data_IF_030890960960
#
_entry.id   IF_030890960960
#
_cell.length_a   1.000
_cell.length_b   1.000
_cell.length_c   1.000
_cell.angle_alpha   90.00
_cell.angle_beta   90.00
_cell.angle_gamma   90.00
#
_symmetry.space_group_name_H-M   'P 1'
#
loop_
_entity.id
_entity.type
_entity.pdbx_description
1 polymer ?
#
# COMPACT_ATOMS: atom_id res chain seq x y z
N UNK A 1 -20.00 -23.15 12.79
CA UNK A 1 -19.23 -23.11 12.45
C UNK A 1 -18.64 -24.34 11.40
N UNK A 2 -18.54 -23.80 9.83
CA UNK A 2 -17.82 -24.38 8.93
C UNK A 2 -16.69 -24.46 9.02
N UNK A 3 -15.66 -25.73 9.93
CA UNK A 3 -14.93 -25.89 9.62
C UNK A 3 -13.96 -26.36 8.58
N UNK A 4 -14.54 -26.74 7.19
CA UNK A 4 -14.40 -27.19 5.94
C UNK A 4 -14.31 -25.52 5.61
N UNK A 5 -14.27 -24.21 5.57
CA UNK A 5 -13.80 -23.09 5.28
C UNK A 5 -12.46 -23.45 4.74
N UNK A 6 -12.40 -23.23 3.22
CA UNK A 6 -11.53 -23.95 2.32
C UNK A 6 -10.60 -22.25 2.50
N UNK A 7 -9.56 -22.65 2.80
CA UNK A 7 -8.40 -21.26 2.47
C UNK A 7 -8.41 -20.81 1.33
N UNK A 8 -8.51 -19.68 1.26
CA UNK A 8 -8.92 -18.52 0.39
C UNK A 8 -7.40 -18.22 -0.34
N UNK A 9 -6.37 -19.42 -0.50
CA UNK A 9 -5.39 -18.89 -1.17
C UNK A 9 -4.85 -18.23 -2.75
N UNK A 10 -5.97 -17.65 -3.27
CA UNK A 10 -6.23 -16.78 -4.53
C UNK A 10 -6.19 -15.50 -4.07
N UNK A 11 -7.75 -15.48 -2.79
CA UNK A 11 -7.65 -13.55 -2.57
C UNK A 11 -6.29 -13.62 -1.82
N UNK A 12 -6.08 -14.22 -1.10
CA UNK A 12 -4.77 -13.96 -0.22
C UNK A 12 -3.45 -13.63 -1.33
N UNK A 13 -3.26 -14.16 -2.08
CA UNK A 13 -2.77 -13.87 -3.37
C UNK A 13 -2.77 -12.73 -4.28
N UNK A 14 -3.89 -12.56 -4.49
CA UNK A 14 -4.06 -11.05 -5.01
C UNK A 14 -3.93 -10.10 -3.96
N UNK A 15 -4.47 -10.29 -2.93
CA UNK A 15 -4.07 -8.91 -2.04
C UNK A 15 -2.61 -8.56 -1.36
N UNK A 16 -2.14 -9.37 -1.72
CA UNK A 16 -0.36 -9.56 -1.50
C UNK A 16 -0.14 -8.86 -2.81
N UNK A 17 -0.46 -9.05 -3.60
CA UNK A 17 -0.15 -8.20 -5.33
C UNK A 17 -0.50 -7.05 -4.98
N UNK A 18 -1.64 -6.45 -4.64
CA UNK A 18 -2.15 -5.34 -4.37
C UNK A 18 -1.78 -4.71 -3.63
N UNK A 19 -1.37 -5.25 -2.36
CA UNK A 19 -0.10 -4.51 -1.23
C UNK A 19 0.61 -3.59 -1.65
N UNK A 20 1.97 -5.22 -3.10
CA UNK A 20 2.79 -4.66 -3.08
C UNK A 20 2.92 -3.48 -4.32
N UNK A 21 1.95 -3.44 -5.32
CA UNK A 21 1.76 -2.92 -5.88
C UNK A 21 1.20 -1.05 -5.65
N UNK A 22 0.28 -0.97 -4.71
CA UNK A 22 0.12 0.13 -4.52
C UNK A 22 1.10 0.75 -3.18
N UNK A 23 1.77 -0.05 -2.09
CA UNK A 23 2.72 0.59 -2.00
C UNK A 23 3.79 1.09 -3.01
N UNK A 24 4.04 0.11 -3.92
CA UNK A 24 5.30 0.95 -4.62
C UNK A 24 4.92 2.20 -5.73
N UNK A 25 3.46 1.99 -5.73
CA UNK A 25 3.27 3.54 -6.41
C UNK A 25 3.11 4.96 -5.31
N UNK A 26 2.77 4.20 -4.22
CA UNK A 26 2.69 5.44 -3.10
C UNK A 26 4.23 5.65 -3.08
N UNK A 27 5.16 4.93 -2.72
CA UNK A 27 6.86 5.65 -2.72
C UNK A 27 7.02 6.25 -4.06
N UNK A 28 7.06 5.99 -4.67
CA UNK A 28 7.18 6.89 -6.29
C UNK A 28 6.25 8.50 -6.03
N UNK A 29 5.01 8.22 -5.92
CA UNK A 29 4.25 9.65 -5.68
C UNK A 29 4.92 10.16 -4.47
N UNK A 30 4.89 9.77 -3.67
CA UNK A 30 5.93 10.22 -1.89
C UNK A 30 7.11 10.87 -2.83
N UNK A 31 8.15 10.35 -3.83
CA UNK A 31 9.37 10.48 -3.88
C UNK A 31 9.13 11.72 -4.83
N UNK A 32 8.59 12.34 -5.58
CA UNK A 32 8.33 13.23 -6.60
C UNK A 32 7.77 14.23 -6.35
N UNK A 33 6.49 14.01 -4.85
CA UNK A 33 6.19 15.00 -4.18
C UNK A 33 7.13 16.00 -3.60
N UNK A 34 7.71 15.33 -2.48
CA UNK A 34 8.94 15.23 -1.73
C UNK A 34 10.38 16.10 -2.69
N UNK A 35 10.34 15.82 -3.98
CA UNK A 35 11.35 15.71 -4.07
C UNK A 35 10.68 17.62 -4.93
N UNK A 36 9.73 17.88 -5.23
CA UNK A 36 9.26 19.22 -5.74
C UNK A 36 8.96 20.23 -4.95
N UNK A 37 9.19 19.86 -3.53
CA UNK A 37 8.92 20.22 -2.61
C UNK A 37 10.03 20.48 -1.80
N UNK A 38 11.31 19.89 -1.82
CA UNK A 38 12.48 19.98 -1.25
C UNK A 38 11.65 19.56 -0.01
N UNK A 39 11.22 18.79 0.64
CA UNK A 39 10.60 18.53 2.02
C UNK A 39 10.55 17.21 2.24
N UNK A 40 11.35 16.70 3.40
CA UNK A 40 11.25 15.31 3.64
C UNK A 40 10.45 14.78 4.68
N UNK A 41 9.53 15.72 5.50
CA UNK A 41 8.17 15.63 5.77
C UNK A 41 7.24 15.24 5.05
N UNK A 42 7.56 15.75 3.90
CA UNK A 42 6.01 15.84 2.81
C UNK A 42 6.37 14.26 2.58
N UNK A 43 7.36 14.01 1.96
CA UNK A 43 7.68 12.93 1.56
C UNK A 43 6.84 11.68 2.57
N UNK A 44 7.39 12.02 3.69
CA UNK A 44 6.91 10.90 4.94
C UNK A 44 5.54 10.71 4.96
N UNK A 45 5.12 11.96 5.34
CA UNK A 45 3.75 12.13 5.30
C UNK A 45 2.75 11.68 4.00
N UNK A 46 2.87 11.88 2.87
CA UNK A 46 2.60 10.95 1.72
C UNK A 46 2.93 9.62 1.73
N UNK A 47 3.83 8.97 1.64
CA UNK A 47 4.08 7.76 2.50
C UNK A 47 3.16 7.08 3.16
N UNK A 48 3.08 7.68 4.59
CA UNK A 48 2.56 7.29 5.38
C UNK A 48 0.69 7.31 5.26
N UNK A 49 0.26 7.95 4.31
CA UNK A 49 -1.08 8.33 3.96
C UNK A 49 -1.18 6.88 2.61
N UNK A 50 -0.31 6.67 1.87
CA UNK A 50 -0.38 5.18 0.88
C UNK A 50 -0.59 4.24 1.44
N UNK A 51 0.20 4.06 2.45
CA UNK A 51 0.14 3.35 3.45
C UNK A 51 -0.88 3.03 4.41
N UNK A 52 -1.83 3.97 4.88
CA UNK A 52 -2.78 4.07 5.19
C UNK A 52 -4.14 2.98 4.03
N UNK A 53 -4.19 4.11 2.76
CA UNK A 53 -5.33 3.55 1.87
C UNK A 53 -4.66 2.31 1.48
N UNK A 54 -3.56 1.68 1.58
CA UNK A 54 -3.22 0.20 1.34
C UNK A 54 -3.96 -0.49 2.35
N UNK A 55 -3.71 -0.21 3.48
CA UNK A 55 -4.35 -1.30 4.13
C UNK A 55 -5.90 -0.61 3.99
N UNK A 56 -6.64 -0.03 3.89
CA UNK A 56 -8.06 -0.01 3.83
C UNK A 56 -8.70 -0.76 2.78
N UNK A 57 -7.74 -0.98 1.81
CA UNK A 57 -8.20 -1.49 0.37
C UNK A 57 -8.03 -3.31 0.75
#
# INVERSE_FOLDING_TARGET
MDFNAKLDFAGQALAFRLLHVLLAASGVVAFFVGLALQSLSITMYTLALGTVVTALV
#
